data_IF_397640989824
#
_entry.id   IF_397640989824
#
_cell.length_a   1.000
_cell.length_b   1.000
_cell.length_c   1.000
_cell.angle_alpha   90.00
_cell.angle_beta   90.00
_cell.angle_gamma   90.00
#
_symmetry.space_group_name_H-M   'P 1'
#
loop_
_entity.id
_entity.type
_entity.pdbx_description
1 polymer ?
#
# COMPACT_ATOMS: atom_id res chain seq x y z
N UNK A 1 7.39 24.48 -1.09
CA UNK A 1 7.68 23.74 -2.00
C UNK A 1 6.79 22.23 -1.79
N UNK A 2 6.26 22.07 -2.75
CA UNK A 2 5.49 20.58 -2.80
C UNK A 2 5.96 19.61 -2.39
N UNK A 3 5.94 18.70 -1.37
CA UNK A 3 6.97 17.79 -1.32
C UNK A 3 6.45 16.50 -2.18
N UNK A 4 7.35 16.34 -3.24
CA UNK A 4 7.46 15.55 -4.37
C UNK A 4 7.49 14.20 -3.70
N UNK A 5 6.10 13.45 -3.94
CA UNK A 5 6.11 12.37 -3.22
C UNK A 5 6.66 11.48 -4.13
N UNK A 6 6.78 9.89 -3.96
CA UNK A 6 6.94 9.14 -4.65
C UNK A 6 6.42 8.20 -5.26
N UNK A 7 5.06 8.19 -4.70
CA UNK A 7 3.63 7.72 -4.76
C UNK A 7 2.45 8.66 -4.47
N UNK A 8 1.28 8.43 -4.69
CA UNK A 8 0.61 9.06 -4.83
C UNK A 8 -0.65 7.86 -4.11
N UNK A 9 -1.70 8.29 -3.07
CA UNK A 9 -2.93 7.71 -2.86
C UNK A 9 -3.55 7.19 -4.17
N UNK A 10 -4.02 5.70 -3.97
CA UNK A 10 -4.47 4.89 -5.50
C UNK A 10 -3.38 4.58 -6.20
N UNK A 11 -2.56 4.87 -6.53
CA UNK A 11 -1.09 4.32 -6.91
C UNK A 11 -1.24 2.97 -7.21
N UNK A 12 -1.54 2.35 -8.31
CA UNK A 12 -1.36 0.78 -8.48
C UNK A 12 0.01 0.70 -8.40
N UNK A 13 0.39 -0.33 -7.76
CA UNK A 13 2.10 -1.28 -7.68
C UNK A 13 1.89 -2.37 -7.50
N UNK A 14 3.05 -2.83 -7.80
CA UNK A 14 3.62 -4.25 -7.62
C UNK A 14 4.85 -4.40 -7.12
N UNK A 15 4.94 -5.18 -6.16
CA UNK A 15 6.28 -5.54 -4.68
C UNK A 15 7.60 -5.99 -6.23
N UNK A 16 8.48 -5.99 -5.76
CA UNK A 16 9.73 -7.03 -6.02
C UNK A 16 9.14 -8.30 -6.64
N UNK A 17 8.19 -9.07 -5.47
CA UNK A 17 7.62 -10.59 -5.99
C UNK A 17 7.08 -10.49 -6.43
N UNK A 18 6.25 -9.51 -7.27
CA UNK A 18 5.11 -9.65 -8.20
C UNK A 18 3.99 -9.53 -7.97
N UNK A 19 3.68 -9.27 -6.80
CA UNK A 19 2.52 -8.64 -6.03
C UNK A 19 1.63 -7.55 -6.23
N UNK A 20 0.17 -7.78 -6.78
CA UNK A 20 -0.03 -6.30 -7.35
C UNK A 20 -0.79 -5.59 -5.65
N UNK A 21 -0.69 -4.49 -5.17
CA UNK A 21 -1.53 -3.76 -4.99
C UNK A 21 -1.77 -2.22 -5.20
N UNK A 22 -2.03 -1.32 -4.22
CA UNK A 22 -2.66 0.29 -4.01
C UNK A 22 -2.14 0.18 -2.69
N UNK A 23 -1.54 1.77 -3.01
CA UNK A 23 -1.13 3.07 -2.40
C UNK A 23 -2.62 3.38 -1.59
N UNK A 24 -2.41 2.91 -0.06
CA UNK A 24 -3.80 3.22 0.80
C UNK A 24 -3.74 4.93 0.74
N UNK A 25 -4.92 5.77 0.62
CA UNK A 25 -5.38 6.95 1.01
C UNK A 25 -5.10 6.90 2.28
N UNK A 26 -4.60 8.10 3.00
CA UNK A 26 -4.15 8.60 4.15
C UNK A 26 -5.47 8.72 5.19
N UNK A 27 -6.44 8.79 5.04
CA UNK A 27 -7.71 9.37 5.64
C UNK A 27 -8.61 7.72 5.71
N UNK A 28 -7.86 6.81 4.89
CA UNK A 28 -8.46 5.17 4.83
C UNK A 28 -7.22 4.46 5.89
N UNK A 29 -6.17 5.20 6.06
CA UNK A 29 -5.04 4.22 6.47
C UNK A 29 -5.35 3.74 8.02
N UNK A 30 -6.08 4.58 8.58
CA UNK A 30 -6.36 3.98 10.26
C UNK A 30 -7.42 3.28 10.09
N UNK A 31 -8.47 3.01 9.10
CA UNK A 31 -9.58 1.98 8.95
C UNK A 31 -8.84 0.60 8.12
N UNK A 32 -8.30 0.77 7.42
CA UNK A 32 -7.67 -0.11 6.80
C UNK A 32 -6.79 -1.35 8.28
N UNK A 33 -6.04 -0.46 9.01
CA UNK A 33 -5.04 -0.82 10.02
C UNK A 33 -6.42 -1.34 11.08
N UNK A 34 -7.47 -0.76 11.16
CA UNK A 34 -8.12 -1.75 12.02
C UNK A 34 -8.65 -2.85 11.58
N UNK A 35 -9.23 -3.07 10.70
CA UNK A 35 -10.03 -4.03 9.46
C UNK A 35 -9.18 -5.29 9.29
N UNK A 36 -8.28 -4.81 8.64
CA UNK A 36 -7.43 -5.90 7.61
C UNK A 36 -6.42 -5.76 8.66
N UNK A 37 -5.70 -7.39 7.96
CA UNK A 37 -4.09 -7.95 8.78
C UNK A 37 -3.47 -7.49 8.01
N UNK A 38 -2.58 -7.40 9.03
CA UNK A 38 -1.11 -6.84 8.15
C UNK A 38 0.01 -8.02 8.33
N UNK A 39 0.71 -8.46 7.14
CA UNK A 39 1.44 -9.59 6.83
C UNK A 39 2.61 -9.48 7.23
N UNK A 40 3.16 -8.62 7.35
CA UNK A 40 4.95 -8.36 7.02
C UNK A 40 5.57 -8.87 6.06
N UNK A 41 5.18 -8.59 4.67
CA UNK A 41 5.47 -9.44 3.92
C UNK A 41 7.19 -9.13 3.50
N UNK A 42 8.27 -9.68 2.52
CA UNK A 42 9.35 -9.23 2.11
C UNK A 42 9.48 -7.34 1.50
N UNK A 43 10.24 -7.07 2.35
CA UNK A 43 10.36 -5.73 1.72
C UNK A 43 9.93 -4.83 2.32
N UNK A 44 8.49 -5.18 3.54
CA UNK A 44 7.76 -4.48 4.62
C UNK A 44 9.00 -3.42 5.00
N UNK A 45 8.13 -1.97 5.60
CA UNK A 45 9.11 -1.17 6.96
C UNK A 45 8.64 -1.64 8.26
N UNK A 46 10.39 -1.95 8.34
CA UNK A 46 10.66 -2.79 9.64
C UNK A 46 11.69 -1.53 10.44
N UNK A 47 10.89 -1.17 11.36
CA UNK A 47 12.03 -0.04 12.23
C UNK A 47 11.53 -0.73 13.61
N UNK A 48 12.68 -0.83 14.40
CA UNK A 48 12.20 -1.18 15.73
C UNK A 48 12.06 -0.47 16.67
N UNK A 49 10.55 0.19 17.39
CA UNK A 49 10.66 1.43 18.52
C UNK A 49 10.02 2.81 17.45
N UNK A 50 9.95 2.30 16.58
CA UNK A 50 9.35 3.75 15.51
C UNK A 50 7.95 3.59 15.37
N UNK A 51 7.10 4.41 15.47
CA UNK A 51 5.72 4.74 14.89
C UNK A 51 5.65 4.90 13.59
N UNK A 52 4.95 3.60 12.90
CA UNK A 52 4.90 3.62 11.61
C UNK A 52 4.19 5.31 11.41
N UNK A 53 4.73 5.83 10.52
CA UNK A 53 4.01 7.75 10.02
C UNK A 53 4.11 7.19 8.13
N UNK A 54 3.19 6.73 7.52
CA UNK A 54 3.04 7.02 5.98
C UNK A 54 3.73 8.38 5.43
N UNK A 55 4.76 8.21 4.81
CA UNK A 55 4.69 9.53 4.17
C UNK A 55 4.81 9.26 2.65
N UNK A 56 4.84 8.70 2.39
CA UNK A 56 4.64 8.28 0.67
C UNK A 56 5.65 8.13 -0.41
N UNK A 57 7.02 8.54 0.68
CA UNK A 57 8.35 8.79 -0.28
C UNK A 57 9.46 7.61 0.21
N UNK A 58 9.09 7.18 1.83
CA UNK A 58 9.79 6.45 2.15
C UNK A 58 9.12 4.70 2.88
N UNK A 59 7.93 5.29 3.73
CA UNK A 59 6.92 4.34 3.93
C UNK A 59 5.89 4.40 2.91
N UNK A 60 5.57 3.42 2.82
CA UNK A 60 4.07 3.78 1.75
C UNK A 60 2.86 2.66 1.69
N UNK A 61 2.27 3.29 2.93
CA UNK A 61 1.11 1.82 2.77
C UNK A 61 0.30 0.91 1.61
N UNK A 62 0.53 -0.16 2.05
CA UNK A 62 -0.50 -0.67 0.62
C UNK A 62 -0.94 -1.94 1.13
N UNK A 63 -2.67 -1.72 0.38
CA UNK A 63 -3.27 -2.84 0.52
C UNK A 63 -3.11 -3.82 -1.21
N UNK A 64 -3.10 -5.38 -0.55
CA UNK A 64 -2.99 -5.61 -1.87
C UNK A 64 -4.39 -6.82 -1.81
N UNK A 65 -4.19 -7.75 -2.86
CA UNK A 65 -5.66 -7.84 -3.32
C UNK A 65 -5.93 -9.35 -2.69
N UNK A 66 -5.02 -9.95 -1.96
CA UNK A 66 -5.20 -10.72 -0.70
C UNK A 66 -5.97 -10.15 0.29
N UNK A 67 -6.26 -9.24 0.11
CA UNK A 67 -6.93 -8.30 1.52
C UNK A 67 -6.20 -8.08 2.29
N UNK A 68 -4.84 -8.17 2.38
CA UNK A 68 -4.15 -7.73 3.37
C UNK A 68 -3.18 -6.33 3.47
N UNK A 69 -2.74 -5.77 4.47
CA UNK A 69 -2.39 -4.67 4.03
C UNK A 69 -0.75 -4.52 4.38
N UNK A 70 0.56 -3.80 4.38
CA UNK A 70 1.64 -3.72 4.70
C UNK A 70 1.85 -2.01 4.90
N UNK A 71 2.69 -1.73 5.53
CA UNK A 71 3.39 -0.57 5.13
C UNK A 71 5.20 -0.89 4.31
N UNK A 72 4.48 -0.47 3.03
CA UNK A 72 6.24 -0.76 2.29
C UNK A 72 7.51 0.11 2.40
N UNK A 73 8.54 -0.11 2.29
CA UNK A 73 9.92 0.72 1.59
C UNK A 73 9.28 0.93 0.02
N UNK A 74 9.86 1.90 -0.42
CA UNK A 74 9.24 2.61 -1.75
C UNK A 74 10.36 2.16 -2.99
N UNK A 75 11.91 1.33 -2.15
CA UNK A 75 12.48 0.65 -3.13
C UNK A 75 11.98 -0.57 -3.04
N UNK A 76 11.00 -1.27 -2.34
CA UNK A 76 10.51 -2.48 -2.88
C UNK A 76 9.36 -2.45 -3.29
N UNK A 77 8.54 -1.24 -4.35
CA UNK A 77 7.73 -1.53 -4.93
C UNK A 77 8.13 -0.70 -6.36
N UNK A 78 7.10 -0.88 -7.16
CA UNK A 78 7.01 0.21 -8.41
C UNK A 78 6.15 0.16 -8.87
N UNK A 79 5.31 1.39 -9.43
CA UNK A 79 4.31 2.22 -10.25
C UNK A 79 3.85 1.31 -11.11
N UNK A 80 3.00 0.10 -11.01
CA UNK A 80 1.95 -0.51 -12.18
C UNK A 80 0.86 -0.42 -12.82
N UNK A 81 1.29 0.86 -13.79
CA UNK A 81 0.24 1.47 -14.35
C UNK A 81 -0.77 0.06 -15.27
N UNK A 82 -0.53 -1.17 -16.06
CA UNK A 82 -0.68 -2.08 -16.35
C UNK A 82 -0.93 -3.10 -15.66
N UNK A 83 -2.29 -2.80 -14.42
CA UNK A 83 -2.18 -4.35 -14.42
C UNK A 83 -3.78 -4.94 -14.68
N UNK A 84 -4.04 -6.11 -14.16
CA UNK A 84 -5.06 -6.90 -14.94
C UNK A 84 -6.56 -5.98 -14.06
N UNK A 85 -7.18 -5.72 -15.29
CA UNK A 85 -8.62 -5.12 -14.67
C UNK A 85 -9.03 -5.57 -13.43
N UNK A 86 -9.52 -7.04 -13.85
CA UNK A 86 -9.71 -7.85 -12.03
C UNK A 86 -8.94 -7.81 -11.39
N UNK A 87 -7.88 -7.77 -11.22
CA UNK A 87 -6.78 -7.52 -9.71
C UNK A 87 -7.07 -5.98 -9.46
N UNK A 88 -7.31 -4.95 -10.20
CA UNK A 88 -7.48 -3.85 -9.77
C UNK A 88 -8.57 -3.65 -9.43
N UNK A 89 -9.98 -4.35 -9.62
CA UNK A 89 -11.30 -3.82 -9.58
C UNK A 89 -11.52 -4.40 -7.90
N UNK A 90 -10.60 -5.63 -7.91
CA UNK A 90 -10.85 -6.35 -6.54
C UNK A 90 -9.81 -5.89 -5.11
N UNK A 91 -8.62 -5.28 -5.45
CA UNK A 91 -8.38 -4.33 -4.46
C UNK A 91 -9.57 -2.68 -4.48
N UNK A 92 -9.88 -2.36 -5.41
CA UNK A 92 -10.53 -1.19 -5.42
C UNK A 92 -11.62 -1.33 -4.46
N UNK A 93 -12.32 -3.07 -4.53
CA UNK A 93 -13.36 -3.44 -3.73
C UNK A 93 -13.22 -3.77 -2.46
N UNK A 94 -11.92 -4.37 -2.09
CA UNK A 94 -11.86 -4.39 -0.97
C UNK A 94 -11.31 -2.86 -0.23
N UNK A 95 -10.89 -2.03 -0.72
CA UNK A 95 -10.68 -0.52 -0.08
C UNK A 95 -12.08 -0.10 0.27
N UNK A 96 -13.29 -0.51 -0.81
CA UNK A 96 -14.47 0.26 -0.78
C UNK A 96 -14.92 -0.44 1.24
N UNK A 97 -14.89 -1.50 1.25
CA UNK A 97 -15.59 -1.98 2.29
C UNK A 97 -15.06 -1.79 3.84
N UNK A 98 -13.91 -1.23 3.42
CA UNK A 98 -13.26 -0.37 4.88
C UNK A 98 -13.69 0.78 4.89
N UNK A 99 -13.62 1.74 3.76
CA UNK A 99 -14.32 2.93 3.99
C UNK A 99 -15.74 3.13 4.02
#
# INVERSE_FOLDING_TARGET
MEKKRAFEPGDMVRTFTGQAGMVIPGDLYPKVRAGLKEKRRPGYYFAPGCCQHPDYVIQVPVLFEDGTFDVMRSINIRKAKDLPEETRRRIEGLLAQVG
#
